data_IF_139121613300
#
_entry.id   IF_139121613300
#
_cell.length_a   1.000
_cell.length_b   1.000
_cell.length_c   1.000
_cell.angle_alpha   90.00
_cell.angle_beta   90.00
_cell.angle_gamma   90.00
#
_symmetry.space_group_name_H-M   'P 1'
#
loop_
_entity.id
_entity.type
_entity.pdbx_description
1 polymer ?
#
# COMPACT_ATOMS: atom_id res chain seq x y z
N UNK A 1 -18.06 -2.85 14.25
CA UNK A 1 -16.99 -2.33 14.66
C UNK A 1 -16.31 -2.44 13.82
N UNK A 2 -15.35 -2.01 13.25
CA UNK A 2 -14.00 -1.93 12.33
C UNK A 2 -12.75 -2.43 13.26
N UNK A 3 -12.22 -3.17 12.26
CA UNK A 3 -10.40 -3.75 12.93
C UNK A 3 -9.25 -3.19 12.39
N UNK A 4 -8.48 -2.41 13.53
CA UNK A 4 -7.72 -1.40 13.63
C UNK A 4 -6.34 -2.43 13.57
N UNK A 5 -5.18 -2.17 12.24
CA UNK A 5 -4.19 -2.44 11.86
C UNK A 5 -2.63 -1.55 12.37
N UNK A 6 -2.31 -1.35 13.13
CA UNK A 6 -0.94 -0.47 13.23
C UNK A 6 0.45 -0.98 12.13
N UNK A 7 0.99 -0.41 11.62
CA UNK A 7 2.35 -0.59 10.63
C UNK A 7 3.54 0.65 11.20
N UNK A 8 4.77 -0.24 10.95
CA UNK A 8 5.76 0.69 11.34
C UNK A 8 7.14 0.20 10.53
N UNK A 9 7.61 0.95 9.85
CA UNK A 9 9.26 0.95 8.90
C UNK A 9 7.88 1.03 7.40
N UNK A 10 9.09 1.13 6.62
CA UNK A 10 8.83 1.95 5.46
C UNK A 10 9.65 0.69 3.70
N UNK A 11 9.35 0.78 2.58
CA UNK A 11 10.27 -0.12 2.10
C UNK A 11 10.65 0.96 1.08
N UNK A 12 11.73 0.70 0.53
CA UNK A 12 13.16 1.72 -0.10
C UNK A 12 13.04 1.34 -1.09
N UNK A 13 12.49 2.82 -2.41
CA UNK A 13 12.84 2.65 -3.80
C UNK A 13 14.29 2.62 -4.08
N UNK A 14 14.72 1.70 -5.29
CA UNK A 14 16.00 1.84 -5.89
C UNK A 14 16.47 3.17 -5.83
N UNK A 15 15.18 4.10 -6.37
CA UNK A 15 15.90 5.34 -6.93
C UNK A 15 14.79 6.47 -6.37
N UNK A 16 15.03 7.44 -6.31
CA UNK A 16 13.53 8.21 -5.64
C UNK A 16 12.72 8.26 -6.93
N UNK A 17 11.34 8.22 -6.22
CA UNK A 17 10.14 8.15 -7.59
C UNK A 17 9.62 9.83 -8.05
N UNK A 18 9.58 9.93 -9.60
CA UNK A 18 9.43 10.69 -10.21
C UNK A 18 7.97 11.69 -9.35
N UNK A 19 7.63 13.10 -9.31
CA UNK A 19 7.09 13.94 -8.71
C UNK A 19 5.49 13.70 -9.58
N UNK A 20 5.31 13.41 -10.55
CA UNK A 20 4.02 13.14 -10.94
C UNK A 20 3.49 11.56 -10.66
N UNK A 21 4.50 10.61 -10.63
CA UNK A 21 4.18 9.49 -9.54
C UNK A 21 3.92 9.37 -8.54
N UNK A 22 4.48 10.47 -7.64
CA UNK A 22 4.00 10.79 -6.04
C UNK A 22 2.58 11.62 -5.66
N UNK A 23 2.57 12.23 -6.88
CA UNK A 23 1.57 12.80 -7.00
C UNK A 23 0.10 12.20 -6.89
N UNK A 24 0.13 11.25 -8.41
CA UNK A 24 -0.57 9.88 -8.64
C UNK A 24 -0.80 9.14 -7.29
N UNK A 25 -0.18 8.10 -6.86
CA UNK A 25 -0.10 7.46 -5.97
C UNK A 25 -0.80 8.26 -4.81
N UNK A 26 -0.38 9.39 -3.80
CA UNK A 26 -0.96 9.62 -2.95
C UNK A 26 -2.28 10.29 -3.44
N UNK A 27 -2.67 10.57 -4.56
CA UNK A 27 -4.17 11.06 -5.32
C UNK A 27 -4.87 9.98 -5.20
N UNK A 28 -4.07 8.39 -5.45
CA UNK A 28 -5.11 7.08 -5.71
C UNK A 28 -5.23 6.13 -4.42
N UNK A 29 -4.05 6.49 -3.36
CA UNK A 29 -4.82 6.31 -2.19
C UNK A 29 -5.73 7.34 -1.37
N UNK A 30 -6.19 8.20 -1.29
CA UNK A 30 -7.28 9.38 -1.16
C UNK A 30 -8.29 9.55 -1.84
N UNK A 31 -8.56 8.61 -2.73
CA UNK A 31 -9.25 8.34 -3.45
C UNK A 31 -10.45 6.98 -3.25
N UNK A 32 -11.31 6.63 -3.02
CA UNK A 32 -12.30 5.27 -2.71
C UNK A 32 -12.41 4.70 -4.11
N UNK A 33 -11.97 3.29 -4.28
CA UNK A 33 -11.60 2.15 -5.27
C UNK A 33 -13.24 1.73 -5.82
N UNK A 34 -14.12 2.74 -6.03
CA UNK A 34 -15.10 2.33 -6.44
C UNK A 34 -15.16 1.64 -7.87
N UNK A 35 -16.30 0.74 -8.26
CA UNK A 35 -16.05 0.07 -9.55
C UNK A 35 -17.09 1.33 -10.69
N UNK A 36 -16.14 1.72 -11.55
CA UNK A 36 -16.91 2.63 -12.25
C UNK A 36 -17.22 1.86 -14.11
N UNK A 37 -17.78 3.00 -15.15
CA UNK A 37 -17.96 2.61 -16.32
C UNK A 37 -17.06 3.71 -16.74
N UNK A 38 -16.40 2.63 -17.70
CA UNK A 38 -14.81 3.92 -18.31
C UNK A 38 -15.72 4.71 -19.56
N UNK A 39 -16.22 4.41 -19.93
CA UNK A 39 -17.10 5.44 -21.00
C UNK A 39 -18.48 6.55 -20.15
N UNK A 40 -18.66 6.44 -18.84
CA UNK A 40 -18.93 7.37 -18.29
C UNK A 40 -17.71 8.46 -18.02
N UNK A 41 -16.84 7.76 -17.38
CA UNK A 41 -15.87 8.48 -16.74
C UNK A 41 -15.49 9.69 -18.11
N UNK A 42 -15.37 9.33 -19.31
CA UNK A 42 -14.47 9.77 -20.23
C UNK A 42 -15.79 11.06 -20.69
N UNK A 43 -17.47 10.55 -20.49
CA UNK A 43 -18.32 11.56 -20.85
C UNK A 43 -18.12 13.09 -19.76
N UNK A 44 -17.99 12.35 -18.23
CA UNK A 44 -18.13 13.58 -17.07
C UNK A 44 -17.27 14.13 -17.05
N UNK A 45 -15.99 13.73 -17.38
CA UNK A 45 -14.28 13.93 -16.43
C UNK A 45 -13.61 14.44 -17.90
N UNK A 46 -14.13 15.69 -18.86
CA UNK A 46 -13.10 15.99 -20.08
C UNK A 46 -11.76 15.70 -20.12
N UNK A 47 -10.99 16.22 -19.02
CA UNK A 47 -9.37 15.84 -19.09
C UNK A 47 -8.99 14.43 -17.98
N UNK A 48 -9.73 13.68 -18.35
CA UNK A 48 -9.54 12.26 -17.72
C UNK A 48 -8.41 11.58 -17.69
N UNK A 49 -7.90 12.12 -18.54
CA UNK A 49 -6.77 10.78 -19.14
C UNK A 49 -5.83 11.99 -18.14
N UNK A 50 -5.61 13.23 -17.70
CA UNK A 50 -5.03 13.32 -16.70
C UNK A 50 -5.40 12.97 -15.12
N UNK A 51 -6.51 12.23 -14.71
CA UNK A 51 -7.27 11.49 -13.74
C UNK A 51 -7.02 10.15 -13.69
N UNK A 52 -5.83 9.64 -14.23
CA UNK A 52 -5.64 7.76 -14.49
C UNK A 52 -3.73 8.21 -14.76
N UNK A 53 -3.70 6.67 -14.62
CA UNK A 53 -2.32 6.25 -14.62
C UNK A 53 -2.52 6.18 -15.96
N UNK A 54 -1.10 7.22 -16.31
CA UNK A 54 -0.42 7.13 -17.64
C UNK A 54 -1.88 7.25 -19.04
N UNK A 55 -2.24 8.03 -18.83
CA UNK A 55 -4.04 7.88 -19.59
C UNK A 55 -4.68 6.68 -19.85
N UNK A 56 -4.44 5.72 -19.02
CA UNK A 56 -5.23 4.66 -18.66
C UNK A 56 -6.28 4.48 -17.79
N UNK A 57 -7.05 4.46 -17.81
CA UNK A 57 -8.26 3.50 -17.01
C UNK A 57 -8.08 2.24 -16.19
N UNK A 58 -7.44 1.63 -17.03
CA UNK A 58 -8.20 0.24 -16.54
C UNK A 58 -9.49 -0.62 -16.46
N UNK A 59 -9.16 -1.60 -16.05
CA UNK A 59 -10.85 -2.29 -16.34
C UNK A 59 -11.51 -1.91 -15.08
N UNK A 60 -12.88 -0.90 -15.45
CA UNK A 60 -13.99 -0.65 -14.79
C UNK A 60 -13.58 0.84 -13.66
N UNK A 61 -12.38 1.58 -14.16
CA UNK A 61 -11.90 2.51 -13.71
C UNK A 61 -10.73 2.34 -12.56
N UNK A 62 -10.17 1.27 -12.58
CA UNK A 62 -9.25 1.07 -11.81
C UNK A 62 -8.34 2.04 -11.51
N UNK A 63 -7.77 2.45 -12.36
CA UNK A 63 -6.75 3.70 -12.38
C UNK A 63 -7.35 5.00 -12.56
N UNK A 64 -8.60 4.88 -12.05
CA UNK A 64 -9.24 6.56 -12.18
C UNK A 64 -9.12 6.97 -10.69
N UNK A 65 -8.68 8.51 -10.69
CA UNK A 65 -7.93 9.44 -8.81
C UNK A 65 -8.87 10.41 -9.31
N UNK A 66 -9.97 10.43 -9.91
CA UNK A 66 -11.09 11.72 -9.85
C UNK A 66 -12.54 11.18 -9.04
N UNK A 67 -13.39 11.85 -9.14
CA UNK A 67 -14.92 11.73 -9.13
C UNK A 67 -15.49 12.30 -7.85
N UNK A 68 -16.28 12.62 -7.44
CA UNK A 68 -16.67 13.93 -7.10
C UNK A 68 -16.98 13.43 -5.52
N UNK A 69 -17.00 14.85 -4.46
CA UNK A 69 -17.29 14.52 -3.21
C UNK A 69 -15.76 14.50 -2.41
N UNK A 70 -15.82 14.33 -1.21
CA UNK A 70 -14.51 14.28 -0.39
C UNK A 70 -14.03 12.93 -0.83
N UNK A 71 -12.77 12.60 -0.61
CA UNK A 71 -12.27 11.37 -1.48
C UNK A 71 -12.16 10.88 -2.38
N UNK A 72 -13.28 11.48 -3.12
CA UNK A 72 -13.75 10.76 -4.70
C UNK A 72 -14.98 9.71 -4.30
N UNK A 73 -15.14 10.00 -3.33
CA UNK A 73 -16.80 9.04 -3.02
C UNK A 73 -17.85 9.36 -3.32
N UNK A 74 -18.05 10.56 -3.97
CA UNK A 74 -19.70 11.02 -4.29
C UNK A 74 -19.94 9.80 -5.39
N UNK A 75 -21.17 9.83 -5.23
CA UNK A 75 -22.16 8.90 -6.50
C UNK A 75 -21.77 9.63 -7.83
N UNK A 76 -21.12 9.69 -8.42
CA UNK A 76 -21.49 10.22 -9.75
C UNK A 76 -21.80 9.36 -10.97
N UNK A 77 -22.07 9.92 -11.83
CA UNK A 77 -23.00 8.59 -12.83
C UNK A 77 -21.65 7.85 -13.56
N UNK A 78 -20.61 7.92 -13.02
CA UNK A 78 -19.83 6.95 -13.82
C UNK A 78 -19.49 5.83 -12.47
N UNK A 79 -20.20 5.58 -11.52
CA UNK A 79 -20.26 4.88 -10.19
C UNK A 79 -21.35 3.76 -10.64
N UNK A 80 -21.13 2.52 -10.82
CA UNK A 80 -21.77 1.03 -10.92
C UNK A 80 -22.02 0.60 -9.72
N UNK A 81 -20.92 0.70 -8.56
CA UNK A 81 -20.90 -0.43 -7.24
C UNK A 81 -20.09 0.89 -6.22
N UNK A 82 -21.09 1.64 -5.42
CA UNK A 82 -20.00 2.36 -4.47
C UNK A 82 -19.50 1.53 -2.99
N UNK A 83 -20.08 0.21 -3.01
CA UNK A 83 -19.55 -0.09 -2.13
C UNK A 83 -18.46 -1.50 -2.90
N UNK A 84 -18.30 -1.83 -4.01
CA UNK A 84 -17.39 -2.59 -4.56
C UNK A 84 -16.28 -1.94 -5.28
N UNK A 85 -14.77 -2.24 -5.08
CA UNK A 85 -13.99 -1.93 -6.14
C UNK A 85 -14.03 -2.36 -7.29
N UNK A 86 -13.07 -1.98 -8.58
CA UNK A 86 -12.96 -3.12 -9.65
C UNK A 86 -12.16 -4.56 -9.10
N UNK A 87 -13.10 -5.29 -9.89
CA UNK A 87 -12.53 -6.67 -9.65
C UNK A 87 -11.19 -6.98 -9.83
N UNK A 88 -10.44 -6.31 -10.07
CA UNK A 88 -8.68 -6.65 -10.11
C UNK A 88 -8.16 -5.84 -9.02
N UNK A 89 -9.04 -5.23 -8.07
CA UNK A 89 -8.38 -4.51 -6.89
C UNK A 89 -8.76 -5.06 -5.65
N UNK A 90 -8.20 -5.17 -4.85
CA UNK A 90 -8.02 -5.64 -3.15
C UNK A 90 -9.32 -5.25 -2.44
N UNK A 91 -9.23 -3.75 -2.58
CA UNK A 91 -10.27 -3.36 -1.50
C UNK A 91 -10.88 -1.54 -1.77
N UNK A 92 -11.66 -1.28 -1.34
CA UNK A 92 -12.44 -0.19 -1.93
C UNK A 92 -11.21 0.87 -1.29
N UNK A 93 -10.07 0.84 -0.49
CA UNK A 93 -9.15 1.65 -0.30
C UNK A 93 -7.51 1.14 0.35
N UNK A 94 -7.14 1.88 -0.48
CA UNK A 94 -5.21 1.74 -0.58
C UNK A 94 -5.06 2.48 0.53
N UNK A 95 -3.85 2.60 1.35
CA UNK A 95 -3.36 3.56 1.98
C UNK A 95 -1.70 3.07 2.02
N UNK A 96 -1.10 2.41 0.87
CA UNK A 96 -0.09 2.70 0.75
C UNK A 96 0.32 4.52 -0.12
N UNK A 97 1.54 5.42 0.64
CA UNK A 97 1.70 5.89 0.19
C UNK A 97 3.48 7.08 0.09
N UNK A 98 3.74 7.03 -1.06
CA UNK A 98 4.84 7.90 -1.37
C UNK A 98 5.27 8.66 -0.39
N UNK A 99 6.52 8.77 0.74
CA UNK A 99 6.93 9.37 1.19
C UNK A 99 8.28 9.59 1.60
N UNK A 100 9.15 10.43 2.23
CA UNK A 100 10.46 11.22 2.80
C UNK A 100 10.48 11.93 1.77
N UNK A 101 11.53 11.58 1.35
CA UNK A 101 12.12 12.71 0.02
C UNK A 101 11.73 11.54 -1.30
N UNK A 102 10.77 11.06 -1.64
CA UNK A 102 10.09 10.63 -3.07
C UNK A 102 10.86 9.17 -3.07
N UNK A 103 11.63 8.81 -2.03
CA UNK A 103 12.32 7.24 -1.68
C UNK A 103 11.93 6.27 -1.13
N UNK A 104 10.87 5.81 -0.84
CA UNK A 104 9.91 5.50 0.26
C UNK A 104 8.49 4.94 0.39
N UNK A 105 8.21 3.96 0.19
CA UNK A 105 6.37 3.56 0.41
C UNK A 105 5.92 3.25 1.68
N UNK A 106 5.47 3.99 2.36
CA UNK A 106 4.81 3.69 3.98
C UNK A 106 3.45 3.40 3.57
N UNK A 107 2.99 3.34 5.02
CA UNK A 107 1.26 3.37 5.73
C UNK A 107 1.26 4.89 5.75
N UNK A 108 -0.03 5.27 5.22
CA UNK A 108 -0.52 6.96 5.33
C UNK A 108 -1.06 7.20 7.35
N UNK A 109 -0.89 6.01 7.70
CA UNK A 109 -1.95 6.11 9.54
C UNK A 109 -2.86 5.88 9.36
N UNK A 110 -3.43 5.62 8.39
CA UNK A 110 -5.29 5.77 8.36
C UNK A 110 -5.90 4.42 9.37
N UNK A 111 -6.89 4.37 9.78
CA UNK A 111 -8.08 3.39 10.43
C UNK A 111 -8.36 2.38 9.49
N UNK A 112 -8.31 0.95 9.52
CA UNK A 112 -8.89 -0.07 9.36
C UNK A 112 -8.62 -0.44 7.31
N UNK A 113 -6.88 -0.14 7.58
CA UNK A 113 -6.67 -0.65 6.13
C UNK A 113 -6.83 -2.31 6.20
N UNK A 114 -7.44 -2.84 5.43
CA UNK A 114 -7.85 -4.10 4.73
C UNK A 114 -6.94 -4.57 3.53
N UNK A 115 -6.95 -5.53 3.70
CA UNK A 115 -5.42 -6.51 2.37
C UNK A 115 -4.83 -5.69 1.90
N UNK A 116 -4.10 -5.31 2.81
CA UNK A 116 -2.98 -4.16 2.88
C UNK A 116 -1.38 -5.35 1.99
N UNK A 117 -1.52 -6.43 2.09
CA UNK A 117 -0.46 -7.43 1.10
C UNK A 117 -0.97 -7.61 -0.25
N UNK A 118 -1.68 -7.50 -0.27
CA UNK A 118 -2.76 -7.75 -1.58
C UNK A 118 -2.43 -6.18 -2.74
N UNK A 119 -2.83 -5.16 -1.67
CA UNK A 119 -3.08 -3.68 -2.01
C UNK A 119 -0.98 -3.33 -2.35
N UNK A 120 -0.24 -3.61 -1.68
CA UNK A 120 1.30 -3.89 -1.70
C UNK A 120 1.42 -4.86 -3.15
N UNK A 121 1.27 -5.95 -3.04
CA UNK A 121 1.57 -6.30 -4.70
C UNK A 121 0.82 -6.30 -5.90
N UNK A 122 -0.18 -4.96 -5.61
CA UNK A 122 -1.33 -4.68 -6.83
C UNK A 122 -0.31 -3.51 -7.44
N UNK A 123 0.14 -2.57 -5.95
CA UNK A 123 0.83 -1.35 -6.75
C UNK A 123 1.93 -1.89 -6.91
N UNK A 124 2.99 -2.59 -6.88
CA UNK A 124 4.20 -3.48 -7.01
C UNK A 124 4.08 -3.52 -9.45
N UNK A 125 2.84 -4.35 -8.93
CA UNK A 125 3.24 -4.65 -10.33
C UNK A 125 2.36 -3.98 -11.09
N UNK A 126 1.45 -3.20 -10.59
CA UNK A 126 0.87 -2.45 -11.56
C UNK A 126 1.48 -1.16 -12.16
N UNK A 127 2.27 -0.38 -10.58
CA UNK A 127 2.57 0.71 -10.97
C UNK A 127 3.91 1.19 -10.72
N UNK A 128 5.17 0.00 -10.19
CA UNK A 128 6.19 0.52 -9.90
C UNK A 128 7.26 -0.91 -10.60
N UNK A 129 6.48 -1.82 -10.87
CA UNK A 129 7.87 -2.49 -11.15
C UNK A 129 7.29 -2.37 -12.68
N UNK A 130 6.36 -1.86 -13.81
CA UNK A 130 6.17 -1.52 -15.54
C UNK A 130 7.22 0.32 -15.52
N UNK A 131 7.75 0.31 -14.41
CA UNK A 131 8.39 1.63 -14.10
C UNK A 131 9.79 1.81 -13.85
N UNK A 132 10.05 0.35 -13.72
CA UNK A 132 11.66 -0.06 -12.88
C UNK A 132 11.90 0.36 -11.97
N UNK A 133 11.06 0.76 -10.90
CA UNK A 133 11.02 0.68 -9.67
C UNK A 133 11.31 -0.56 -8.60
N UNK A 134 12.33 -0.54 -8.27
CA UNK A 134 12.21 -1.69 -7.48
C UNK A 134 12.16 -1.33 -5.79
N UNK A 135 11.44 -1.65 -5.07
CA UNK A 135 10.86 -1.94 -3.46
C UNK A 135 11.94 -2.74 -2.74
N UNK A 136 12.29 -2.65 -1.74
CA UNK A 136 13.00 -3.56 -0.71
C UNK A 136 13.02 -2.78 0.83
N UNK A 137 12.69 -4.05 1.34
CA UNK A 137 12.65 -3.25 2.94
C UNK A 137 11.74 -4.48 4.21
N UNK A 138 11.23 -4.06 5.01
CA UNK A 138 10.12 -4.45 5.94
C UNK A 138 9.22 -3.39 6.55
N UNK A 139 8.39 -4.39 6.47
CA UNK A 139 7.04 -3.63 7.46
C UNK A 139 6.84 -4.65 8.59
N UNK A 140 6.51 -3.97 9.95
CA UNK A 140 5.84 -4.75 11.29
C UNK A 140 4.71 -4.42 10.95
N UNK A 141 3.53 -5.28 10.96
CA UNK A 141 2.03 -4.96 11.57
C UNK A 141 2.15 -5.62 12.89
N UNK A 142 0.95 -5.05 14.00
CA UNK A 142 0.28 -4.83 14.71
C UNK A 142 -1.31 -4.60 14.65
N UNK A 143 -2.35 -5.95 14.74
CA UNK A 143 -3.40 -5.47 15.00
C UNK A 143 -4.17 -5.66 16.49
N UNK A 144 -5.65 -5.50 16.65
CA UNK A 144 -6.25 -5.50 17.91
C UNK A 144 -5.96 -6.87 18.77
N UNK A 145 -6.01 -7.58 18.13
CA UNK A 145 -5.80 -9.15 18.62
C UNK A 145 -4.21 -9.05 18.73
N UNK A 146 -3.80 -9.48 19.68
CA UNK A 146 -2.06 -9.64 20.03
C UNK A 146 -1.46 -10.92 19.88
N UNK A 147 -2.10 -12.09 18.59
CA UNK A 147 -1.87 -12.47 18.11
C UNK A 147 -1.48 -12.15 16.52
N UNK A 148 -2.30 -11.10 16.07
CA UNK A 148 -2.18 -10.54 14.92
C UNK A 148 -1.12 -9.65 14.75
N UNK A 149 0.25 -9.75 14.42
CA UNK A 149 1.27 -9.27 14.25
C UNK A 149 2.11 -10.44 13.46
N UNK A 150 2.85 -9.92 12.85
CA UNK A 150 3.74 -10.25 11.74
C UNK A 150 4.41 -9.34 11.06
N UNK A 151 5.63 -9.49 10.02
CA UNK A 151 6.89 -8.74 9.13
C UNK A 151 5.92 -9.24 7.53
N UNK A 152 6.40 -8.35 6.62
CA UNK A 152 6.05 -7.86 5.07
C UNK A 152 7.37 -7.62 5.27
N UNK A 153 8.16 -8.69 4.27
CA UNK A 153 9.37 -8.72 3.60
C UNK A 153 9.38 -8.72 2.22
N UNK A 154 9.67 -7.33 1.52
CA UNK A 154 9.93 -7.31 0.55
C UNK A 154 11.60 -7.00 -0.66
N UNK A 155 11.57 -7.90 -1.50
CA UNK A 155 13.11 -8.14 -1.61
C UNK A 155 13.10 -8.01 -3.45
N UNK A 156 13.26 -6.90 -4.16
CA UNK A 156 13.71 -7.25 -5.25
C UNK A 156 12.18 -6.91 -6.20
N UNK A 157 11.02 -6.29 -5.35
CA UNK A 157 9.63 -6.73 -5.41
C UNK A 157 8.70 -7.59 -5.50
N UNK A 158 9.22 -8.60 -5.28
CA UNK A 158 9.39 -10.09 -4.17
C UNK A 158 8.54 -9.80 -2.72
N UNK A 159 7.02 -10.17 -2.67
CA UNK A 159 6.43 -9.55 -1.36
C UNK A 159 6.50 -11.18 -0.47
N UNK A 160 7.03 -11.64 0.32
CA UNK A 160 6.80 -11.96 1.54
C UNK A 160 6.43 -11.75 2.95
N UNK A 161 5.67 -12.54 3.33
CA UNK A 161 4.60 -12.69 4.90
C UNK A 161 5.52 -13.41 5.74
N UNK A 162 5.24 -13.23 6.94
CA UNK A 162 6.30 -13.93 8.15
C UNK A 162 4.92 -13.27 9.08
N UNK A 163 4.07 -14.49 9.72
CA UNK A 163 2.96 -13.87 10.72
C UNK A 163 3.62 -14.56 12.40
N UNK A 164 2.95 -14.14 13.48
CA UNK A 164 2.94 -14.09 14.56
C UNK A 164 4.36 -13.88 15.08
N UNK A 165 5.13 -13.08 14.40
CA UNK A 165 6.39 -12.28 14.85
C UNK A 165 6.28 -11.11 15.56
N UNK A 166 6.84 -11.25 16.68
CA UNK A 166 6.97 -9.93 17.24
C UNK A 166 8.36 -9.34 17.51
N UNK A 167 8.58 -8.88 16.18
CA UNK A 167 10.04 -7.82 15.96
C UNK A 167 9.80 -6.50 16.97
N UNK A 168 10.70 -6.67 17.99
CA UNK A 168 11.09 -5.91 19.02
C UNK A 168 12.36 -5.22 17.81
N UNK A 169 12.44 -4.13 17.65
CA UNK A 169 13.52 -3.45 17.28
C UNK A 169 14.43 -3.52 18.17
N UNK A 170 15.34 -4.25 17.30
CA UNK A 170 17.01 -4.90 17.59
C UNK A 170 17.62 -3.76 18.65
N UNK A 171 17.43 -1.97 17.79
CA UNK A 171 17.91 -0.69 18.16
C UNK A 171 17.78 -1.14 19.72
N UNK A 172 16.87 -1.16 20.13
CA UNK A 172 15.89 -0.80 21.46
C UNK A 172 16.25 -2.11 22.98
N UNK A 173 17.06 -2.97 21.96
CA UNK A 173 17.69 -4.28 22.91
C UNK A 173 19.18 -3.82 23.52
N UNK A 174 19.09 -4.01 24.73
CA UNK A 174 20.79 -4.13 25.12
C UNK A 174 21.20 -5.41 24.19
N UNK A 175 23.09 -5.73 24.20
CA UNK A 175 23.11 -6.28 23.52
C UNK A 175 23.08 -7.74 24.37
N UNK A 176 23.23 -7.70 25.71
CA UNK A 176 22.86 -9.09 26.41
C UNK A 176 20.89 -9.75 25.89
N UNK A 177 20.29 -8.81 25.86
CA UNK A 177 19.15 -9.41 25.80
C UNK A 177 18.71 -10.00 24.18
N UNK A 178 19.50 -9.28 22.94
CA UNK A 178 19.81 -9.39 21.85
C UNK A 178 20.49 -10.80 21.63
N UNK A 179 21.69 -10.67 22.10
CA UNK A 179 22.18 -12.98 22.24
C UNK A 179 21.48 -13.33 22.76
N UNK A 180 20.44 -13.22 23.89
CA UNK A 180 19.73 -13.89 24.35
C UNK A 180 18.21 -14.44 22.86
N UNK A 181 17.96 -13.77 22.71
CA UNK A 181 16.90 -13.90 21.53
C UNK A 181 17.43 -14.61 20.24
N UNK A 182 19.02 -14.03 19.59
CA UNK A 182 19.09 -14.48 18.78
C UNK A 182 19.55 -16.07 18.89
N UNK A 183 19.95 -16.35 20.56
CA UNK A 183 20.22 -17.75 20.69
C UNK A 183 18.76 -18.97 20.79
N UNK A 184 17.91 -18.27 21.15
CA UNK A 184 16.29 -18.68 21.81
C UNK A 184 15.81 -19.37 19.56
N UNK A 185 16.51 -18.40 19.12
CA UNK A 185 15.88 -18.45 17.61
C UNK A 185 17.22 -19.51 16.79
N UNK A 186 18.04 -20.17 17.63
CA UNK A 186 19.02 -21.24 17.42
C UNK A 186 20.26 -20.63 16.84
N UNK A 187 19.87 -19.43 16.49
CA UNK A 187 21.95 -18.72 15.84
C UNK A 187 22.97 -19.56 16.83
N UNK A 188 23.83 -19.63 16.56
CA UNK A 188 25.13 -19.51 17.43
C UNK A 188 25.86 -18.09 17.85
N UNK A 189 25.76 -17.07 18.57
CA UNK A 189 26.63 -16.26 18.93
C UNK A 189 27.86 -16.71 19.18
N UNK A 190 29.09 -16.51 18.63
CA UNK A 190 30.42 -16.08 19.05
C UNK A 190 30.41 -15.00 19.17
N UNK A 191 31.51 -14.89 20.23
CA UNK A 191 31.78 -13.45 20.92
C UNK A 191 33.36 -13.25 19.91
#
# INVERSE_FOLDING_TARGET
>A
MGYTTYFDGSLKFNKPVEDWLVEYINKFNTTRRMKRDNAKIKELFPDWEKLCFSGNLGEEGEYFIGGLGYYGQGNDGSVLDHNCPAKTQPGLWCQWIIGGDNDELMWDGGEKFYDYVEWLEYMIANFFDPLGYVLNGDITWEGEESDDVGVIHVEDNVVDVEYGVHVHSMSAMDTDAMIKELEKRGYKVTA
#
